data_IF_726467813669
#
_entry.id   IF_726467813669
#
_cell.length_a   1.000
_cell.length_b   1.000
_cell.length_c   1.000
_cell.angle_alpha   90.00
_cell.angle_beta   90.00
_cell.angle_gamma   90.00
#
_symmetry.space_group_name_H-M   'P 1'
#
loop_
_entity.id
_entity.type
_entity.pdbx_description
1 polymer ?
#
# COMPACT_ATOMS: atom_id res chain seq x y z
N UNK A 1 -5.53 3.42 -20.71
CA UNK A 1 -6.67 2.61 -19.24
C UNK A 1 -5.98 2.06 -17.66
N UNK A 2 -6.20 2.75 -16.67
CA UNK A 2 -5.53 2.48 -15.14
C UNK A 2 -6.28 1.51 -14.53
N UNK A 3 -5.63 0.72 -14.10
CA UNK A 3 -5.81 -0.37 -13.10
C UNK A 3 -5.54 0.06 -11.94
N UNK A 4 -6.05 0.89 -11.47
CA UNK A 4 -5.65 1.37 -10.20
C UNK A 4 -6.99 1.84 -9.27
N UNK A 5 -6.79 0.94 -8.25
CA UNK A 5 -8.08 0.98 -7.21
C UNK A 5 -7.45 2.22 -6.08
N UNK A 6 -8.07 3.07 -6.01
CA UNK A 6 -7.79 3.80 -4.81
C UNK A 6 -8.60 3.92 -3.41
N UNK A 7 -7.92 3.39 -2.41
CA UNK A 7 -8.62 3.49 -1.11
C UNK A 7 -8.08 4.77 0.25
N UNK A 8 -8.95 4.66 1.15
CA UNK A 8 -8.61 5.35 2.10
C UNK A 8 -7.83 6.11 2.16
N UNK A 9 -7.16 7.61 2.45
CA UNK A 9 -5.53 8.22 2.80
C UNK A 9 -5.01 8.39 1.80
N UNK A 10 -5.61 7.73 0.01
CA UNK A 10 -4.80 8.14 -0.76
C UNK A 10 -3.69 6.66 -1.24
N UNK A 11 -4.31 5.44 -0.35
CA UNK A 11 -3.41 4.24 -0.76
C UNK A 11 -3.86 4.07 -1.96
N UNK A 12 -2.94 3.58 -3.00
CA UNK A 12 -3.50 3.01 -4.18
C UNK A 12 -3.06 1.67 -4.58
N UNK A 13 -3.84 0.45 -5.15
CA UNK A 13 -3.14 -1.00 -5.18
C UNK A 13 -3.51 -0.81 -7.16
N UNK A 14 -2.55 -1.72 -7.88
CA UNK A 14 -2.45 -2.13 -8.98
C UNK A 14 -3.59 -3.06 -9.01
N UNK A 15 -4.57 -3.10 -9.97
CA UNK A 15 -5.20 -4.46 -10.01
C UNK A 15 -4.96 -5.49 -11.35
N UNK A 16 -4.74 -6.23 -11.73
CA UNK A 16 -4.46 -7.30 -12.56
C UNK A 16 -5.33 -8.48 -12.30
N UNK A 17 -5.63 -8.85 -13.55
CA UNK A 17 -6.54 -10.38 -13.36
C UNK A 17 -5.28 -11.35 -14.30
N UNK A 18 -5.39 -12.43 -12.91
CA UNK A 18 -4.70 -13.80 -13.50
C UNK A 18 -5.73 -14.81 -13.78
N UNK A 19 -5.51 -15.35 -15.15
CA UNK A 19 -6.07 -16.21 -15.52
C UNK A 19 -6.07 -17.79 -14.93
N UNK A 20 -4.27 -17.60 -14.30
CA UNK A 20 -4.28 -19.34 -14.17
C UNK A 20 -5.31 -19.40 -12.85
N UNK A 21 -5.30 -18.34 -11.64
CA UNK A 21 -6.72 -18.61 -10.51
C UNK A 21 -7.90 -17.99 -10.78
N UNK A 22 -7.94 -17.44 -12.19
CA UNK A 22 -9.35 -17.09 -12.41
C UNK A 22 -9.80 -16.22 -11.61
N UNK A 23 -8.78 -14.95 -10.66
CA UNK A 23 -9.28 -14.12 -9.99
C UNK A 23 -8.49 -12.87 -10.13
N UNK A 24 -9.24 -11.67 -9.60
CA UNK A 24 -8.33 -10.64 -10.00
C UNK A 24 -7.42 -10.72 -8.86
N UNK A 25 -5.73 -9.76 -8.67
CA UNK A 25 -5.17 -9.70 -8.10
C UNK A 25 -4.33 -8.30 -7.68
N UNK A 26 -4.92 -7.28 -6.32
CA UNK A 26 -4.39 -6.31 -5.53
C UNK A 26 -2.96 -5.87 -5.59
N UNK A 27 -2.40 -5.24 -5.54
CA UNK A 27 -1.47 -5.18 -5.16
C UNK A 27 -0.81 -3.86 -4.95
N UNK A 28 -0.69 -3.30 -3.35
CA UNK A 28 -0.48 -1.99 -3.02
C UNK A 28 0.96 -1.25 -3.28
N UNK A 29 0.92 0.27 -4.09
CA UNK A 29 2.11 0.49 -4.07
C UNK A 29 2.12 1.54 -3.40
N UNK A 30 3.65 2.63 -3.42
CA UNK A 30 4.23 3.04 -2.29
C UNK A 30 4.32 3.09 -1.40
N UNK A 31 3.94 1.65 -0.60
CA UNK A 31 4.28 1.41 0.29
C UNK A 31 5.60 0.64 0.96
N UNK A 32 5.75 0.88 2.71
CA UNK A 32 7.34 0.91 2.87
C UNK A 32 6.62 -0.76 3.59
N UNK A 33 6.50 -2.18 2.39
CA UNK A 33 6.64 -2.94 2.51
C UNK A 33 5.78 -3.39 1.49
N UNK A 34 4.81 -4.41 1.80
CA UNK A 34 4.01 -5.50 0.49
C UNK A 34 2.82 -5.35 1.37
N UNK A 35 1.53 -5.60 0.40
CA UNK A 35 0.30 -5.83 0.66
C UNK A 35 -0.27 -6.08 -0.39
N UNK A 36 -0.88 -7.12 -0.62
CA UNK A 36 -1.54 -7.80 -2.02
C UNK A 36 -3.12 -8.43 -1.69
N UNK A 37 -4.05 -8.67 -2.03
CA UNK A 37 -5.11 -9.25 -1.83
C UNK A 37 -5.58 -10.03 -3.26
N UNK A 38 -6.77 -10.59 -3.31
CA UNK A 38 -7.17 -11.12 -4.42
C UNK A 38 -8.67 -11.33 -4.08
N UNK A 39 -9.63 -11.28 -5.38
CA UNK A 39 -11.07 -11.69 -5.43
C UNK A 39 -11.44 -11.75 -6.66
N UNK A 40 -12.31 -12.22 -7.14
CA UNK A 40 -13.18 -12.83 -8.26
C UNK A 40 -13.96 -11.88 -8.67
N UNK A 41 -14.46 -10.62 -7.76
CA UNK A 41 -14.97 -9.59 -8.71
C UNK A 41 -14.80 -8.08 -8.33
N UNK A 42 -15.03 -7.09 -8.38
CA UNK A 42 -14.96 -5.71 -7.80
C UNK A 42 -15.37 -5.49 -6.36
N UNK A 43 -16.42 -6.09 -5.69
CA UNK A 43 -16.75 -5.89 -4.84
C UNK A 43 -15.88 -6.37 -4.00
N UNK A 44 -15.45 -7.41 -4.22
CA UNK A 44 -14.56 -8.53 -3.23
C UNK A 44 -12.82 -7.97 -3.53
N UNK A 45 -12.79 -6.99 -4.46
CA UNK A 45 -11.34 -6.40 -4.96
C UNK A 45 -11.87 -5.10 -3.36
N UNK A 46 -12.48 -4.74 -3.06
CA UNK A 46 -12.62 -3.49 -2.59
C UNK A 46 -12.84 -3.81 -0.87
N UNK A 47 -13.28 -4.96 -0.98
CA UNK A 47 -13.62 -5.66 0.75
C UNK A 47 -12.29 -5.96 1.07
N UNK A 48 -11.55 -7.20 0.45
CA UNK A 48 -10.31 -7.51 0.77
C UNK A 48 -8.85 -6.63 0.36
N UNK A 49 -9.30 -5.99 -0.11
CA UNK A 49 -8.07 -4.66 -0.34
C UNK A 49 -8.22 -4.08 0.66
N UNK A 50 -9.36 -3.33 1.29
CA UNK A 50 -9.47 -2.62 2.55
C UNK A 50 -9.33 -3.41 4.02
N UNK A 51 -9.55 -4.83 3.63
CA UNK A 51 -8.62 -6.23 4.96
C UNK A 51 -7.33 -5.89 4.88
N UNK A 52 -6.27 -5.88 3.79
CA UNK A 52 -5.39 -6.06 3.53
C UNK A 52 -4.82 -5.05 3.86
N UNK A 53 -5.41 -3.40 3.85
CA UNK A 53 -4.82 -2.44 3.95
C UNK A 53 -4.72 -2.42 5.43
N UNK A 54 -5.88 -2.78 5.92
CA UNK A 54 -5.89 -2.13 8.03
C UNK A 54 -4.95 -3.82 8.22
N UNK A 55 -4.77 -4.63 8.25
CA UNK A 55 -3.69 -6.02 8.38
C UNK A 55 -2.22 -4.80 8.80
N UNK A 56 -1.70 -4.36 7.10
CA UNK A 56 -1.15 -4.15 6.97
C UNK A 56 -0.15 -2.45 7.96
N UNK A 57 -1.51 -1.78 7.98
CA UNK A 57 -1.44 -0.54 9.06
C UNK A 57 -1.16 -0.84 10.26
N UNK A 58 -1.80 -1.96 10.89
CA UNK A 58 -1.79 -2.24 12.10
C UNK A 58 -0.22 -3.63 12.23
N UNK A 59 0.13 -3.20 11.31
CA UNK A 59 1.46 -4.02 12.11
C UNK A 59 2.53 -2.81 11.79
N UNK A 60 2.48 -2.13 10.62
CA UNK A 60 3.56 -0.53 10.82
C UNK A 60 2.90 0.06 11.87
N UNK A 61 2.11 0.25 12.57
CA UNK A 61 1.75 0.86 13.94
C UNK A 61 2.36 0.00 14.95
N UNK A 62 2.60 -1.29 15.37
CA UNK A 62 3.20 -2.12 16.12
C UNK A 62 4.46 -2.22 15.84
N UNK A 63 5.22 -1.84 14.90
CA UNK A 63 6.85 -1.40 14.61
C UNK A 63 7.05 -0.29 14.35
N UNK A 64 6.25 0.18 14.58
CA UNK A 64 6.61 1.87 14.24
C UNK A 64 7.39 2.00 13.37
N UNK A 65 6.42 1.43 12.31
CA UNK A 65 6.94 1.77 10.85
C UNK A 65 5.85 2.64 10.12
N UNK A 66 6.65 3.70 9.30
CA UNK A 66 5.95 4.60 8.63
C UNK A 66 5.09 3.65 7.76
N UNK A 67 3.86 3.50 7.62
CA UNK A 67 3.36 2.39 6.26
C UNK A 67 3.49 3.38 5.18
N UNK A 68 3.47 4.39 4.68
CA UNK A 68 3.99 4.98 2.94
C UNK A 68 5.85 5.04 2.70
N UNK A 69 6.25 4.81 1.91
CA UNK A 69 6.98 5.15 1.07
C UNK A 69 7.34 6.41 1.52
N UNK A 70 8.48 6.61 1.90
CA UNK A 70 9.25 8.54 2.15
C UNK A 70 9.50 8.57 0.56
N UNK A 71 8.88 9.71 0.07
CA UNK A 71 9.21 10.07 -1.21
C UNK A 71 10.63 10.81 -0.24
N UNK A 72 11.94 10.15 -1.34
CA UNK A 72 13.11 10.65 -0.61
C UNK A 72 13.42 12.47 -0.76
N UNK A 73 13.27 12.65 0.22
CA UNK A 73 13.43 14.29 -0.21
C UNK A 73 13.93 15.43 0.90
N UNK A 74 12.96 14.15 0.40
CA UNK A 74 13.78 14.66 1.50
C UNK A 74 13.91 14.59 2.00
N UNK A 75 14.02 14.82 2.17
CA UNK A 75 14.03 14.27 3.18
C UNK A 75 14.61 14.87 3.75
N UNK A 76 14.50 14.76 3.91
CA UNK A 76 14.46 15.26 4.49
C UNK A 76 15.39 15.45 4.68
N UNK A 77 15.73 15.82 5.10
CA UNK A 77 16.46 16.53 5.69
C UNK A 77 16.75 16.31 6.14
N UNK A 78 16.34 16.28 6.40
CA UNK A 78 17.23 16.63 6.74
C UNK A 78 17.55 16.57 7.91
N UNK A 79 17.36 16.61 7.93
CA UNK A 79 17.74 16.30 7.75
C UNK A 79 18.23 16.59 8.74
N UNK A 80 18.50 17.23 9.04
CA UNK A 80 19.03 16.65 9.48
C UNK A 80 19.04 16.49 9.97
N UNK A 81 18.63 16.89 9.80
CA UNK A 81 19.14 16.71 10.13
C UNK A 81 19.00 16.45 10.57
N UNK A 82 18.70 16.93 10.82
CA UNK A 82 18.62 16.12 10.52
C UNK A 82 19.23 16.10 10.95
N UNK A 83 18.62 16.55 10.68
CA UNK A 83 19.55 16.54 10.82
C UNK A 83 19.32 15.92 11.25
N UNK A 84 19.12 15.81 11.81
CA UNK A 84 19.53 15.70 12.11
C UNK A 84 19.99 15.31 12.60
N UNK A 85 19.72 15.56 12.63
CA UNK A 85 19.81 15.07 13.03
C UNK A 85 20.37 15.03 13.33
N UNK A 86 19.56 15.13 13.50
CA UNK A 86 20.07 14.61 13.43
C UNK A 86 20.33 14.47 13.80
#
# INVERSE_FOLDING_TARGET
MNNVMTFEDGYKAVIAYDPEIEMFRGEFVGLNGAADFYASDLEGLKREGKISLEVFLEVCAEKGIAPKKQAGRFALRLDPETYQSV
#
